data_IF_781895940750
#
_entry.id   IF_781895940750
#
_cell.length_a   1.000
_cell.length_b   1.000
_cell.length_c   1.000
_cell.angle_alpha   90.00
_cell.angle_beta   90.00
_cell.angle_gamma   90.00
#
_symmetry.space_group_name_H-M   'P 1'
#
loop_
_entity.id
_entity.type
_entity.pdbx_description
1 polymer ?
#
# COMPACT_ATOMS: atom_id res chain seq x y z
N UNK A 1 -9.94 4.75 -14.89
CA UNK A 1 -9.52 3.26 -14.65
C UNK A 1 -10.10 2.41 -13.36
N UNK A 2 -11.38 2.25 -13.86
CA UNK A 2 -11.24 1.13 -11.98
C UNK A 2 -11.00 0.15 -11.52
N UNK A 3 -10.43 -0.14 -10.47
CA UNK A 3 -10.03 -1.41 -9.99
C UNK A 3 -10.99 -2.57 -10.51
N UNK A 4 -12.21 -2.21 -10.52
CA UNK A 4 -13.10 -3.71 -11.29
C UNK A 4 -13.09 -3.90 -12.67
N UNK A 5 -11.82 -3.05 -13.68
CA UNK A 5 -12.08 -3.30 -14.70
C UNK A 5 -11.22 -4.68 -14.88
N UNK A 6 -10.38 -4.91 -13.98
CA UNK A 6 -9.19 -5.98 -13.80
C UNK A 6 -9.72 -7.23 -13.31
N UNK A 7 -9.83 -8.49 -13.35
CA UNK A 7 -10.13 -9.82 -12.28
C UNK A 7 -9.15 -10.01 -11.42
N UNK A 8 -7.68 -9.02 -11.64
CA UNK A 8 -6.67 -9.11 -11.13
C UNK A 8 -5.74 -7.82 -10.18
N UNK A 9 -5.71 -8.21 -8.79
CA UNK A 9 -4.95 -7.21 -8.16
C UNK A 9 -3.44 -7.93 -7.76
N UNK A 10 -2.58 -7.12 -7.53
CA UNK A 10 -1.09 -7.48 -7.51
C UNK A 10 -0.63 -6.44 -6.92
N UNK A 11 -0.43 -7.17 -5.33
CA UNK A 11 0.71 -6.27 -4.54
C UNK A 11 1.67 -6.41 -4.43
N UNK A 12 2.57 -6.01 -4.77
CA UNK A 12 3.93 -6.13 -5.19
C UNK A 12 5.13 -4.84 -4.58
N UNK A 13 6.40 -5.40 -4.03
CA UNK A 13 7.71 -4.71 -4.14
C UNK A 13 8.40 -3.90 -4.91
N UNK A 14 8.73 -2.97 -5.07
CA UNK A 14 8.79 -2.08 -6.33
C UNK A 14 10.11 -1.63 -7.06
N UNK A 15 10.42 -2.85 -6.11
CA UNK A 15 12.75 -3.17 -5.81
C UNK A 15 12.18 -4.82 -6.55
N UNK A 16 11.02 -5.34 -6.91
CA UNK A 16 10.76 -6.83 -7.29
C UNK A 16 10.56 -6.42 -9.09
N UNK A 17 11.18 -6.01 -9.96
CA UNK A 17 11.59 -5.80 -11.14
C UNK A 17 11.16 -7.04 -11.97
N UNK A 18 12.04 -8.39 -11.20
CA UNK A 18 11.93 -9.30 -12.34
C UNK A 18 10.42 -10.06 -12.05
N UNK A 19 9.26 -10.05 -11.07
CA UNK A 19 7.69 -10.20 -11.08
C UNK A 19 7.26 -9.41 -11.44
N UNK A 20 7.38 -7.70 -11.53
CA UNK A 20 6.91 -6.82 -12.55
C UNK A 20 7.40 -6.77 -13.94
N UNK A 21 8.46 -7.65 -14.87
CA UNK A 21 8.87 -7.17 -16.08
C UNK A 21 7.33 -8.49 -16.36
N UNK A 22 7.62 -9.60 -15.39
CA UNK A 22 6.51 -10.86 -16.32
C UNK A 22 4.71 -10.26 -15.79
N UNK A 23 4.56 -9.39 -15.49
CA UNK A 23 3.36 -8.70 -15.12
C UNK A 23 2.48 -7.99 -16.47
N UNK A 24 1.69 -8.74 -16.51
CA UNK A 24 0.66 -8.04 -17.88
C UNK A 24 -0.12 -6.63 -17.18
N UNK A 25 0.00 -5.46 -17.26
CA UNK A 25 -0.34 -4.21 -16.73
C UNK A 25 -1.18 -4.35 -17.18
N UNK A 26 -1.95 -4.29 -18.26
CA UNK A 26 -3.12 -4.52 -18.84
C UNK A 26 -4.80 -5.11 -18.46
N UNK A 27 -4.39 -6.15 -17.76
CA UNK A 27 -5.43 -7.13 -17.52
C UNK A 27 -5.28 -7.47 -15.36
N UNK A 28 -4.36 -6.15 -14.66
CA UNK A 28 -4.46 -6.22 -13.80
C UNK A 28 -4.20 -5.00 -12.91
N UNK A 29 -4.59 -4.78 -11.71
CA UNK A 29 -4.32 -3.46 -10.99
C UNK A 29 -3.60 -3.49 -10.12
N UNK A 30 -2.24 -2.90 -10.11
CA UNK A 30 -1.27 -2.91 -9.26
C UNK A 30 -0.53 -2.07 -8.25
N UNK A 31 -0.25 -2.18 -7.56
CA UNK A 31 -0.50 -1.32 -6.16
C UNK A 31 1.33 -2.38 -5.60
N UNK A 32 1.93 -0.81 -5.89
CA UNK A 32 3.41 -1.40 -5.65
C UNK A 32 3.61 -0.50 -3.89
N UNK A 33 4.50 -1.22 -3.20
CA UNK A 33 5.46 -0.75 -2.03
C UNK A 33 6.78 -0.76 -1.91
N UNK A 34 7.03 0.08 -1.25
CA UNK A 34 8.49 0.64 -0.53
C UNK A 34 9.30 1.70 -0.76
N UNK A 35 10.71 1.60 -0.53
CA UNK A 35 11.28 2.90 -0.25
C UNK A 35 11.53 3.92 -1.92
N UNK A 36 11.02 3.75 -2.70
CA UNK A 36 10.84 4.40 -4.22
C UNK A 36 9.94 5.25 -4.17
N UNK A 37 10.27 6.25 -4.88
CA UNK A 37 8.99 7.73 -4.87
C UNK A 37 8.22 7.00 -6.43
N UNK A 38 8.86 6.03 -7.31
CA UNK A 38 7.71 5.27 -8.12
C UNK A 38 6.77 4.09 -7.26
N UNK A 39 6.96 3.94 -6.05
CA UNK A 39 6.45 3.27 -5.31
C UNK A 39 4.81 3.59 -4.99
N UNK A 40 3.58 3.27 -4.88
CA UNK A 40 1.97 3.52 -4.24
C UNK A 40 2.13 4.06 -2.61
N UNK A 41 3.06 3.25 -2.24
CA UNK A 41 3.04 3.08 -0.81
C UNK A 41 4.18 2.88 -0.32
N UNK A 42 4.89 4.06 0.30
CA UNK A 42 6.54 3.95 0.73
C UNK A 42 6.32 4.70 2.06
N UNK A 43 7.26 3.77 2.98
CA UNK A 43 7.95 4.70 4.27
C UNK A 43 8.36 5.92 3.74
N UNK A 44 7.71 7.00 5.18
CA UNK A 44 8.03 8.17 5.13
C UNK A 44 9.63 8.38 6.46
N UNK A 45 8.86 7.77 7.60
CA UNK A 45 9.56 7.64 8.75
C UNK A 45 9.60 6.53 9.32
N UNK A 46 10.30 6.21 10.40
CA UNK A 46 10.11 5.17 11.37
C UNK A 46 11.07 5.36 12.18
N UNK A 47 10.46 5.23 13.29
CA UNK A 47 10.91 5.70 14.86
C UNK A 47 10.88 4.22 15.51
N UNK A 48 11.16 3.78 16.63
CA UNK A 48 11.04 2.82 18.10
C UNK A 48 9.17 2.53 18.30
N UNK A 49 8.52 3.89 18.09
CA UNK A 49 7.33 3.70 18.86
C UNK A 49 6.74 3.92 17.64
N UNK A 50 6.65 4.50 16.44
CA UNK A 50 5.53 4.94 15.29
C UNK A 50 6.55 4.41 14.10
N UNK A 51 5.87 4.14 12.96
CA UNK A 51 5.76 4.04 11.26
C UNK A 51 4.51 4.89 10.91
N UNK A 52 5.73 6.05 10.11
CA UNK A 52 4.61 6.53 8.85
C UNK A 52 4.74 6.21 7.30
N UNK A 53 3.93 6.08 6.99
CA UNK A 53 3.95 5.50 5.75
C UNK A 53 2.92 6.74 4.90
N UNK A 54 3.42 6.62 3.59
CA UNK A 54 3.03 7.61 2.57
C UNK A 54 2.20 6.95 1.31
N UNK A 55 0.94 7.13 1.25
CA UNK A 55 0.36 6.52 -0.02
C UNK A 55 0.83 7.82 -1.16
N UNK A 56 1.36 7.56 -2.20
CA UNK A 56 2.08 8.67 -2.69
C UNK A 56 0.65 8.39 -4.08
N UNK A 57 0.02 7.60 -4.59
CA UNK A 57 -0.73 7.56 -5.37
C UNK A 57 -2.19 6.94 -4.75
N UNK A 58 -3.46 7.40 -5.45
CA UNK A 58 -4.78 6.74 -4.95
C UNK A 58 -4.82 5.40 -5.41
N UNK A 59 -5.61 4.84 -4.54
CA UNK A 59 -5.61 3.47 -4.49
C UNK A 59 -7.46 3.23 -4.99
N UNK A 60 -7.79 2.58 -5.87
CA UNK A 60 -9.03 2.30 -5.96
C UNK A 60 -9.49 1.17 -5.43
N UNK A 61 -10.63 0.76 -4.19
CA UNK A 61 -10.70 -0.31 -3.34
C UNK A 61 -11.49 -1.22 -4.85
N UNK A 62 -11.63 -2.55 -3.65
CA UNK A 62 -12.47 -3.47 -4.36
C UNK A 62 -13.94 -3.52 -5.02
N UNK A 63 -14.38 -2.27 -3.56
CA UNK A 63 -16.08 -1.38 -3.65
C UNK A 63 -15.83 -0.57 -4.73
N UNK A 64 -14.75 0.06 -5.87
CA UNK A 64 -15.05 0.75 -6.40
C UNK A 64 -14.64 2.36 -5.64
N UNK A 65 -14.81 2.39 -4.19
CA UNK A 65 -13.95 3.85 -3.94
C UNK A 65 -12.36 4.14 -4.07
N UNK A 66 -12.49 5.59 -4.13
CA UNK A 66 -11.44 6.79 -4.22
C UNK A 66 -10.67 6.87 -2.69
N UNK A 67 -9.37 6.13 -2.73
CA UNK A 67 -8.61 6.33 -1.42
C UNK A 67 -7.34 7.33 -1.77
N UNK A 68 -7.80 8.68 -1.86
CA UNK A 68 -6.54 9.57 -2.33
C UNK A 68 -5.46 9.89 -1.44
N UNK A 69 -4.31 10.64 -1.74
CA UNK A 69 -2.83 10.19 -1.04
C UNK A 69 -3.04 10.35 -0.15
N UNK A 70 -2.06 10.33 0.47
CA UNK A 70 -2.18 11.18 2.40
C UNK A 70 -1.11 10.82 3.09
N UNK A 71 -0.52 10.56 3.98
CA UNK A 71 0.25 10.00 5.04
C UNK A 71 -0.55 8.70 5.70
N UNK A 72 -0.06 7.86 6.81
CA UNK A 72 -1.21 7.20 7.57
C UNK A 72 0.09 6.96 8.64
N UNK A 73 0.13 7.03 9.91
CA UNK A 73 0.74 6.63 11.01
C UNK A 73 0.22 5.69 11.92
N UNK A 74 1.31 5.29 12.57
CA UNK A 74 0.71 3.37 13.18
C UNK A 74 1.74 3.76 14.44
N UNK A 75 1.06 3.42 15.35
CA UNK A 75 1.74 3.03 16.80
C UNK A 75 2.31 1.70 16.53
N UNK A 76 3.76 1.84 17.15
CA UNK A 76 4.23 0.55 17.18
C UNK A 76 4.32 -0.22 18.47
N UNK A 77 3.70 -1.28 18.62
CA UNK A 77 3.94 -2.34 20.29
C UNK A 77 5.46 -2.66 20.34
N UNK A 78 5.68 -3.16 18.87
CA UNK A 78 7.38 -3.95 19.14
C UNK A 78 7.96 -3.02 17.56
N UNK A 79 8.92 -3.86 17.59
CA UNK A 79 9.44 -3.93 16.03
C UNK A 79 9.29 -5.08 15.18
N UNK A 80 8.89 -4.49 13.95
CA UNK A 80 8.11 -4.97 12.68
C UNK A 80 9.26 -4.35 11.69
N UNK A 81 9.25 -5.58 10.68
CA UNK A 81 9.52 -5.33 9.84
C UNK A 81 8.85 -4.20 8.58
N UNK A 82 9.26 -2.88 8.38
CA UNK A 82 8.44 -2.24 7.42
C UNK A 82 7.92 -2.32 6.29
N UNK A 83 8.99 -3.49 5.61
CA UNK A 83 7.95 -3.71 4.46
C UNK A 83 6.59 -4.19 4.10
N UNK A 84 6.68 -5.37 5.18
CA UNK A 84 5.71 -5.88 6.08
C UNK A 84 4.50 -5.47 6.39
N UNK A 85 4.72 -3.99 6.84
CA UNK A 85 3.70 -3.00 7.13
C UNK A 85 3.22 -2.38 6.45
N UNK A 86 3.96 -2.36 5.24
CA UNK A 86 3.57 -1.51 3.91
C UNK A 86 2.98 -2.54 2.96
N UNK A 87 2.97 -3.57 2.57
CA UNK A 87 2.17 -4.87 2.10
C UNK A 87 0.75 -4.81 3.03
N UNK A 88 0.64 -5.22 4.76
CA UNK A 88 -0.56 -5.05 5.09
C UNK A 88 -1.36 -3.91 4.79
N UNK A 89 -0.68 -2.65 4.50
CA UNK A 89 -1.58 -1.54 4.34
C UNK A 89 -1.70 -1.37 3.09
N UNK A 90 -1.42 -2.09 1.98
CA UNK A 90 -1.76 -1.99 0.43
C UNK A 90 -2.99 -2.92 0.71
N UNK A 91 -2.87 -4.00 1.75
CA UNK A 91 -4.01 -5.02 1.39
C UNK A 91 -5.06 -4.25 2.29
N UNK A 92 -5.29 -3.96 3.18
CA UNK A 92 -5.91 -3.17 3.98
C UNK A 92 -7.10 -2.12 3.15
N UNK A 93 -6.50 -1.13 2.80
CA UNK A 93 -6.71 -0.09 1.48
C UNK A 93 -7.75 -0.48 0.60
N UNK A 94 -6.75 -1.44 -0.18
CA UNK A 94 -7.54 -2.03 -1.38
C UNK A 94 -8.41 -2.54 -0.61
N UNK A 95 -8.80 -3.64 0.11
CA UNK A 95 -10.06 -3.53 0.74
C UNK A 95 -11.33 -2.79 1.79
N UNK A 96 -10.68 -1.21 1.40
CA UNK A 96 -11.84 -0.52 1.79
C UNK A 96 -11.62 -0.03 3.27
N UNK A 97 -10.54 -0.44 3.84
CA UNK A 97 -10.35 0.14 5.17
C UNK A 97 -9.86 1.34 4.69
N UNK A 98 -10.43 2.69 4.98
CA UNK A 98 -9.92 3.85 5.13
C UNK A 98 -8.20 4.28 5.75
N UNK A 99 -7.50 4.62 5.73
CA UNK A 99 -6.56 5.49 6.16
C UNK A 99 -6.37 5.94 7.56
N UNK A 100 -7.93 6.55 7.75
CA UNK A 100 -8.31 6.93 9.39
C UNK A 100 -8.06 6.22 10.45
N UNK A 101 -9.18 4.77 9.49
CA UNK A 101 -9.37 3.46 10.05
C UNK A 101 -8.25 2.85 10.95
N UNK A 102 -7.20 2.69 9.70
CA UNK A 102 -5.88 1.85 9.62
C UNK A 102 -5.04 2.60 11.01
N UNK A 103 -4.76 3.91 10.93
CA UNK A 103 -4.23 4.40 12.14
C UNK A 103 -4.45 4.17 13.81
N UNK A 104 -5.84 3.85 13.44
CA UNK A 104 -6.29 2.88 15.03
C UNK A 104 -5.68 1.62 15.06
N UNK A 105 -5.37 1.08 14.43
CA UNK A 105 -4.19 -0.47 14.39
C UNK A 105 -3.18 -0.01 15.38
N UNK A 106 -2.46 -1.11 15.97
CA UNK A 106 -0.89 -0.94 16.61
C UNK A 106 -0.67 -2.23 16.05
N UNK A 107 0.48 -1.86 15.32
CA UNK A 107 1.35 -3.18 15.23
C UNK A 107 2.03 -3.41 15.92
#
# INVERSE_FOLDING_TARGET
MLATENDKVYVINANDTDTIKHLNFKEAYVITYGLCNKATITLSSITEEHIVLCLQRAIITLDGQTIEPQEISFSLSKEYDPETIMLITAICLISGISANKLSNFMF
#
